data_IF_488726439941
#
_entry.id   IF_488726439941
#
_cell.length_a   1.000
_cell.length_b   1.000
_cell.length_c   1.000
_cell.angle_alpha   90.00
_cell.angle_beta   90.00
_cell.angle_gamma   90.00
#
_symmetry.space_group_name_H-M   'P 1'
#
loop_
_entity.id
_entity.type
_entity.pdbx_description
1 polymer ?
#
# COMPACT_ATOMS: atom_id res chain seq x y z
N UNK A 1 -49.30 38.87 8.27
CA UNK A 1 -49.87 37.86 9.48
C UNK A 1 -48.97 36.56 9.35
N UNK A 2 -48.63 36.55 10.24
CA UNK A 2 -48.87 35.98 11.54
C UNK A 2 -48.85 34.50 12.10
N UNK A 3 -47.48 33.64 12.04
CA UNK A 3 -47.35 33.51 14.12
C UNK A 3 -46.03 32.81 13.53
N UNK A 4 -44.66 33.26 14.06
CA UNK A 4 -44.68 33.45 15.32
C UNK A 4 -44.83 32.07 16.32
N UNK A 5 -44.00 30.99 16.72
CA UNK A 5 -44.11 30.19 17.64
C UNK A 5 -42.19 30.31 17.99
N UNK A 6 -42.13 30.85 19.08
CA UNK A 6 -40.92 31.08 19.71
C UNK A 6 -40.64 29.98 20.75
N UNK A 7 -39.37 29.36 20.86
CA UNK A 7 -38.32 29.08 22.01
C UNK A 7 -39.45 28.92 23.52
N UNK A 8 -38.66 27.23 23.52
CA UNK A 8 -38.42 27.16 24.68
C UNK A 8 -37.21 26.65 24.97
N UNK A 9 -36.02 27.02 24.45
CA UNK A 9 -34.78 26.02 26.04
C UNK A 9 -34.75 25.94 26.85
N UNK A 10 -34.34 24.52 27.56
CA UNK A 10 -33.82 24.87 28.27
C UNK A 10 -34.86 23.49 29.03
N UNK A 11 -33.67 22.56 29.43
CA UNK A 11 -33.35 21.58 30.38
C UNK A 11 -34.65 20.78 31.13
N UNK A 12 -35.22 19.66 30.52
CA UNK A 12 -34.60 18.51 31.97
C UNK A 12 -33.36 17.22 31.91
N UNK A 13 -32.28 17.24 32.01
CA UNK A 13 -31.13 16.14 32.50
C UNK A 13 -32.04 15.34 33.19
N UNK A 14 -31.64 14.08 32.98
CA UNK A 14 -31.57 12.73 33.69
C UNK A 14 -32.20 11.76 32.49
N UNK A 15 -31.82 11.04 31.90
CA UNK A 15 -30.42 9.69 32.48
C UNK A 15 -31.39 8.21 32.58
N UNK A 16 -31.23 7.88 31.53
CA UNK A 16 -31.13 6.54 31.01
C UNK A 16 -30.48 5.70 29.88
N UNK A 17 -29.10 4.79 30.48
CA UNK A 17 -28.67 4.54 29.60
C UNK A 17 -29.22 3.58 28.69
N UNK A 18 -29.33 3.41 27.44
CA UNK A 18 -29.42 2.47 26.60
C UNK A 18 -27.58 2.75 25.67
N UNK A 19 -27.00 1.48 26.22
CA UNK A 19 -26.08 0.98 25.14
C UNK A 19 -26.29 0.17 24.00
N UNK A 20 -26.23 0.89 22.95
CA UNK A 20 -26.05 0.10 21.90
C UNK A 20 -24.56 -0.57 21.54
N UNK A 21 -24.45 -2.05 21.80
CA UNK A 21 -23.41 -2.73 21.82
C UNK A 21 -23.79 -2.92 19.79
N UNK A 22 -22.78 -1.66 19.62
CA UNK A 22 -22.34 -1.82 17.84
C UNK A 22 -20.86 -2.37 17.66
N UNK A 23 -20.31 -3.59 17.99
CA UNK A 23 -19.21 -4.54 17.77
C UNK A 23 -19.34 -3.98 15.78
N UNK A 24 -18.15 -2.73 15.49
CA UNK A 24 -17.80 -2.40 14.52
C UNK A 24 -16.53 -3.65 14.12
N UNK A 25 -17.18 -4.86 13.33
CA UNK A 25 -16.35 -5.84 12.71
C UNK A 25 -14.62 -5.31 12.46
N UNK A 26 -14.17 -5.60 12.93
CA UNK A 26 -12.74 -5.59 12.27
C UNK A 26 -12.82 -5.20 10.64
N UNK A 27 -12.11 -4.49 10.24
CA UNK A 27 -11.58 -4.40 8.76
C UNK A 27 -10.89 -5.63 8.69
N UNK A 28 -11.25 -7.09 8.48
CA UNK A 28 -9.81 -7.70 8.34
C UNK A 28 -9.67 -7.10 6.60
N UNK A 29 -8.78 -6.04 6.37
CA UNK A 29 -7.76 -6.04 5.23
C UNK A 29 -7.21 -7.69 4.84
N UNK A 30 -7.47 -8.68 4.24
CA UNK A 30 -6.96 -9.86 4.03
C UNK A 30 -6.87 -9.37 2.69
N UNK A 31 -4.95 -8.93 2.69
CA UNK A 31 -3.77 -9.39 2.00
C UNK A 31 -3.23 -9.59 2.86
N UNK A 32 -1.57 -10.32 2.33
CA UNK A 32 -0.74 -10.38 3.01
C UNK A 32 -0.20 -8.85 2.54
N UNK A 33 -0.28 -7.59 3.11
CA UNK A 33 -0.22 -6.24 2.92
C UNK A 33 1.46 -6.36 3.92
N UNK A 34 2.55 -7.61 3.86
CA UNK A 34 3.56 -7.63 4.13
C UNK A 34 4.72 -6.72 3.57
N UNK A 35 5.19 -5.31 3.15
CA UNK A 35 6.29 -4.47 2.87
C UNK A 35 7.05 -5.89 2.43
N UNK A 36 7.54 -6.21 0.69
CA UNK A 36 8.68 -6.65 0.25
C UNK A 36 10.09 -6.19 0.21
N UNK A 37 10.33 -5.88 1.56
CA UNK A 37 11.79 -5.11 1.84
C UNK A 37 12.57 -6.01 1.59
N UNK A 38 13.60 -5.60 1.07
CA UNK A 38 14.55 -6.51 0.28
C UNK A 38 16.00 -5.70 0.80
N UNK A 39 17.31 -6.00 1.01
CA UNK A 39 18.98 -5.70 1.25
C UNK A 39 19.33 -6.03 -0.01
N UNK A 40 19.85 -5.29 -1.14
CA UNK A 40 20.21 -5.94 -2.02
C UNK A 40 21.70 -5.79 -2.17
N UNK A 41 22.49 -5.34 -1.21
CA UNK A 41 24.21 -4.85 -1.06
C UNK A 41 24.58 -6.24 -0.16
N UNK A 42 23.13 -6.94 0.45
CA UNK A 42 23.72 -7.80 1.30
C UNK A 42 23.63 -9.60 1.15
N UNK A 43 22.45 -9.27 -0.63
CA UNK A 43 22.03 -10.14 -0.95
C UNK A 43 20.59 -10.97 0.15
N UNK A 44 20.31 -10.27 0.37
CA UNK A 44 18.77 -10.50 1.32
C UNK A 44 17.31 -9.64 1.09
N UNK A 45 17.02 -10.87 0.52
CA UNK A 45 15.22 -10.67 -0.45
C UNK A 45 14.33 -11.43 0.58
N UNK A 46 12.89 -10.80 0.47
CA UNK A 46 11.73 -11.60 1.24
C UNK A 46 11.59 -12.88 0.53
N UNK A 47 10.77 -13.15 1.54
CA UNK A 47 10.49 -15.01 0.98
C UNK A 47 10.11 -14.92 -0.45
N UNK A 48 9.26 -14.41 -0.78
CA UNK A 48 8.67 -14.56 -2.30
C UNK A 48 9.59 -14.21 -3.37
N UNK A 49 10.41 -13.77 -3.02
CA UNK A 49 11.23 -13.29 -4.02
C UNK A 49 12.60 -14.83 -4.50
N UNK A 50 12.40 -16.07 -3.50
CA UNK A 50 13.35 -17.43 -3.19
C UNK A 50 12.17 -18.39 -4.23
N UNK A 51 10.83 -18.25 -3.87
CA UNK A 51 9.95 -19.04 -4.79
C UNK A 51 9.76 -18.43 -5.90
N UNK A 52 10.65 -17.30 -6.61
CA UNK A 52 10.18 -16.72 -7.90
C UNK A 52 10.81 -17.20 -8.99
N UNK A 53 10.68 -17.63 -9.81
CA UNK A 53 11.24 -17.99 -11.18
C UNK A 53 13.07 -17.29 -11.17
N UNK A 54 13.76 -18.37 -11.59
CA UNK A 54 15.47 -17.30 -11.77
C UNK A 54 15.52 -16.32 -12.58
N UNK A 55 14.30 -16.40 -13.36
CA UNK A 55 14.11 -14.90 -14.51
C UNK A 55 13.62 -13.92 -13.60
N UNK A 56 12.86 -14.17 -13.01
CA UNK A 56 11.89 -13.05 -12.11
C UNK A 56 13.18 -12.58 -11.12
N UNK A 57 13.91 -13.42 -9.94
CA UNK A 57 14.77 -12.93 -9.24
C UNK A 57 16.06 -11.90 -10.34
N UNK A 58 16.20 -12.93 -11.18
CA UNK A 58 17.40 -11.95 -11.91
C UNK A 58 17.28 -10.59 -12.21
N UNK A 59 15.52 -10.19 -12.73
CA UNK A 59 14.97 -8.83 -12.86
C UNK A 59 14.44 -8.08 -11.89
N UNK A 60 14.36 -8.52 -10.52
CA UNK A 60 14.84 -7.55 -9.40
C UNK A 60 16.44 -7.67 -8.78
N UNK A 61 16.90 -8.30 -9.07
CA UNK A 61 18.74 -7.94 -8.96
C UNK A 61 18.74 -7.00 -9.76
N UNK A 62 18.55 -6.71 -10.98
CA UNK A 62 18.89 -5.91 -12.39
C UNK A 62 17.93 -4.72 -12.06
N UNK A 63 16.85 -4.88 -11.33
CA UNK A 63 16.09 -3.26 -10.71
C UNK A 63 16.68 -2.56 -9.75
N UNK A 64 16.95 -3.45 -8.78
CA UNK A 64 17.83 -2.63 -7.63
C UNK A 64 19.17 -1.85 -7.90
N UNK A 65 19.53 -2.76 -9.05
CA UNK A 65 21.20 -2.53 -9.22
C UNK A 65 21.25 -1.73 -10.12
N UNK A 66 20.27 -1.66 -11.45
CA UNK A 66 20.34 -0.54 -12.59
C UNK A 66 18.52 0.27 -12.67
N UNK A 67 18.33 1.33 -11.76
CA UNK A 67 17.67 2.05 -11.88
C UNK A 67 17.12 3.10 -12.41
N UNK A 68 18.68 4.11 -12.72
CA UNK A 68 19.03 4.69 -13.84
C UNK A 68 19.02 4.49 -14.89
N UNK A 69 18.71 2.70 -15.30
CA UNK A 69 18.48 2.36 -17.06
C UNK A 69 16.83 2.30 -17.05
N UNK A 70 16.49 1.07 -16.19
CA UNK A 70 15.29 0.89 -15.87
C UNK A 70 14.14 2.12 -15.79
N UNK A 71 13.85 2.98 -15.73
CA UNK A 71 13.38 4.54 -15.08
C UNK A 71 13.44 4.95 -17.04
N UNK A 72 13.53 4.69 -17.85
CA UNK A 72 13.63 5.06 -19.00
C UNK A 72 12.96 3.80 -19.82
N UNK A 73 12.37 2.52 -19.29
CA UNK A 73 12.14 1.51 -20.10
C UNK A 73 10.21 1.67 -19.71
N UNK A 74 10.00 1.80 -21.05
CA UNK A 74 7.89 1.73 -20.58
C UNK A 74 7.59 0.22 -20.01
N UNK A 75 6.50 0.35 -19.05
CA UNK A 75 5.79 -0.83 -18.78
C UNK A 75 4.27 -1.46 -19.29
N UNK A 76 4.34 -2.00 -19.84
CA UNK A 76 3.36 -2.59 -20.68
C UNK A 76 2.45 -3.25 -20.14
N UNK A 77 2.72 -3.74 -18.66
CA UNK A 77 1.66 -4.19 -17.42
C UNK A 77 0.55 -3.74 -17.43
N UNK A 78 -0.17 -2.72 -18.11
CA UNK A 78 -1.39 -2.08 -18.21
C UNK A 78 -1.52 -1.06 -17.16
N UNK A 79 -0.55 -1.04 -16.18
CA UNK A 79 -0.71 -0.24 -14.76
C UNK A 79 -0.78 1.30 -14.73
N UNK A 80 -0.50 1.78 -16.18
CA UNK A 80 0.24 3.43 -16.29
C UNK A 80 -0.88 4.49 -15.98
N UNK A 81 -2.11 4.24 -15.37
CA UNK A 81 -3.06 5.30 -14.70
C UNK A 81 -2.53 4.69 -13.12
N UNK A 82 -2.18 4.02 -12.69
CA UNK A 82 -1.75 3.80 -11.29
C UNK A 82 -0.60 4.84 -10.72
N UNK A 83 0.01 5.33 -12.00
CA UNK A 83 1.37 5.96 -11.81
C UNK A 83 2.54 4.95 -11.85
N UNK A 84 2.39 3.89 -12.52
CA UNK A 84 3.68 3.00 -12.81
C UNK A 84 3.89 3.48 -14.25
N UNK A 85 4.82 4.48 -14.41
CA UNK A 85 5.35 5.18 -15.81
C UNK A 85 6.46 4.04 -16.46
N UNK A 86 7.11 3.80 -15.93
CA UNK A 86 8.11 2.53 -16.19
C UNK A 86 8.56 1.63 -15.33
N UNK A 87 9.31 0.48 -16.21
CA UNK A 87 9.85 -1.17 -15.81
C UNK A 87 10.29 -0.86 -14.16
N UNK A 88 10.91 0.65 -13.88
CA UNK A 88 11.29 0.42 -12.87
C UNK A 88 10.40 0.57 -11.42
N UNK A 89 9.03 1.74 -11.96
CA UNK A 89 7.94 2.12 -11.02
C UNK A 89 6.75 0.55 -10.71
N UNK A 90 6.92 -0.17 -11.76
CA UNK A 90 6.73 -1.59 -11.63
C UNK A 90 7.70 -2.55 -11.11
N UNK A 91 9.02 -2.59 -10.49
CA UNK A 91 9.62 -3.25 -9.93
C UNK A 91 9.53 -3.07 -8.80
N UNK A 92 10.29 -1.90 -8.24
CA UNK A 92 10.38 -1.10 -7.18
C UNK A 92 9.52 -0.22 -6.73
N UNK A 93 9.11 -0.10 -5.31
CA UNK A 93 7.81 0.71 -5.01
C UNK A 93 9.10 1.75 -4.34
N UNK A 94 10.05 1.58 -3.31
CA UNK A 94 10.82 2.70 -2.77
C UNK A 94 12.33 2.37 -2.76
N UNK A 95 13.42 3.32 -2.69
CA UNK A 95 14.29 3.42 -2.51
C UNK A 95 14.75 4.06 -1.34
N UNK A 96 14.94 3.58 -0.12
CA UNK A 96 15.19 3.97 1.40
C UNK A 96 16.52 4.45 1.45
N UNK A 97 16.80 5.60 2.23
CA UNK A 97 18.40 6.09 3.24
C UNK A 97 19.43 4.92 3.72
N UNK A 98 18.49 3.87 4.49
CA UNK A 98 19.58 2.94 5.07
C UNK A 98 19.70 1.56 3.86
N UNK A 99 19.58 2.09 2.51
CA UNK A 99 19.94 1.12 2.01
C UNK A 99 19.23 -0.34 1.64
N UNK A 100 17.96 -0.06 1.96
CA UNK A 100 16.86 -1.00 2.13
C UNK A 100 15.56 -0.86 0.57
N UNK A 101 15.46 -1.49 0.03
CA UNK A 101 14.79 -1.73 -1.22
C UNK A 101 13.03 -2.24 -1.02
N UNK A 102 12.14 -1.79 -1.60
CA UNK A 102 10.64 -1.47 -1.30
C UNK A 102 10.19 -2.71 -2.62
N UNK A 103 10.17 -3.69 -2.88
CA UNK A 103 9.63 -4.84 -3.99
C UNK A 103 8.33 -4.06 -4.12
N UNK A 104 8.27 -4.14 -5.92
CA UNK A 104 6.87 -3.98 -5.97
C UNK A 104 6.33 -5.09 -6.06
N UNK A 105 5.27 -5.54 -5.57
CA UNK A 105 4.48 -7.09 -6.22
C UNK A 105 4.06 -7.72 -7.90
N UNK A 106 3.50 -6.83 -7.98
CA UNK A 106 3.45 -7.21 -9.49
C UNK A 106 4.44 -7.69 -10.58
N UNK A 107 5.48 -7.47 -10.54
CA UNK A 107 6.62 -8.32 -11.01
C UNK A 107 6.85 -9.65 -10.89
N UNK A 108 6.16 -9.79 -9.94
CA UNK A 108 5.88 -11.58 -9.20
C UNK A 108 5.11 -12.54 -9.72
N UNK A 109 4.22 -12.17 -10.79
CA UNK A 109 3.30 -12.92 -11.02
C UNK A 109 2.02 -12.95 -10.16
#
# INVERSE_FOLDING_TARGET
MTNRWTITRRRFLIGLATLPILAACGRGSSSDDSELVAWPSQDRWPPIFYQASPEAQEAYRYAAAHPEILQYFPCYCGCGEQGHRSVLDCSIEEFRPDGSVVLGRMTFG
#
